data_IF_955020917224
#
_entry.id   IF_955020917224
#
_cell.length_a   1.000
_cell.length_b   1.000
_cell.length_c   1.000
_cell.angle_alpha   90.00
_cell.angle_beta   90.00
_cell.angle_gamma   90.00
#
_symmetry.space_group_name_H-M   'P 1'
#
loop_
_entity.id
_entity.type
_entity.pdbx_description
1 polymer ?
#
# COMPACT_ATOMS: atom_id res chain seq x y z
N UNK A 1 20.97 -28.66 -0.82
CA UNK A 1 20.17 -28.05 -1.98
C UNK A 1 19.14 -26.95 -1.87
N UNK A 2 18.16 -27.31 -0.89
CA UNK A 2 16.98 -26.33 -0.62
C UNK A 2 17.37 -25.01 0.36
N UNK A 3 18.82 -25.41 0.70
CA UNK A 3 19.10 -24.15 1.45
C UNK A 3 19.57 -23.11 0.45
N UNK A 4 20.39 -23.44 -0.54
CA UNK A 4 20.60 -22.29 -1.18
C UNK A 4 19.34 -21.75 -2.43
N UNK A 5 18.46 -22.69 -2.34
CA UNK A 5 17.26 -22.29 -3.44
C UNK A 5 16.73 -20.66 -2.43
N UNK A 6 16.40 -21.55 -1.03
CA UNK A 6 16.07 -20.20 0.01
C UNK A 6 16.64 -19.68 0.00
N UNK A 7 18.27 -19.10 0.21
CA UNK A 7 19.07 -17.85 0.28
C UNK A 7 19.27 -17.75 -1.23
N UNK A 8 18.61 -17.86 -2.43
CA UNK A 8 18.48 -17.42 -3.23
C UNK A 8 17.11 -16.48 -3.57
N UNK A 9 16.01 -17.24 -3.40
CA UNK A 9 14.88 -16.39 -3.26
C UNK A 9 14.84 -15.63 -2.46
N UNK A 10 15.41 -15.43 -1.10
CA UNK A 10 15.53 -14.10 -0.24
C UNK A 10 16.11 -13.32 -0.67
N UNK A 11 17.44 -13.67 -1.68
CA UNK A 11 18.20 -12.40 -2.20
C UNK A 11 17.56 -11.87 -2.83
N UNK A 12 16.53 -12.37 -4.44
CA UNK A 12 15.78 -11.75 -5.04
C UNK A 12 14.77 -11.21 -4.12
N UNK A 13 13.92 -11.22 -3.55
CA UNK A 13 13.08 -10.68 -2.78
C UNK A 13 13.76 -9.59 -1.99
N UNK A 14 14.66 -9.70 -1.63
CA UNK A 14 15.39 -8.35 -1.18
C UNK A 14 15.27 -7.20 -1.85
N UNK A 15 16.44 -7.76 -3.21
CA UNK A 15 16.44 -6.99 -4.76
C UNK A 15 15.25 -6.04 -5.05
N UNK A 16 13.80 -6.87 -4.69
CA UNK A 16 12.89 -6.09 -5.41
C UNK A 16 12.54 -5.17 -4.41
N UNK A 17 12.37 -5.16 -3.12
CA UNK A 17 11.78 -4.46 -2.27
C UNK A 17 12.85 -2.54 -2.31
N UNK A 18 14.07 -2.46 -2.58
CA UNK A 18 14.76 -1.97 -2.83
C UNK A 18 14.57 -0.91 -3.95
N UNK A 19 14.46 -2.05 -5.35
CA UNK A 19 14.81 -1.49 -6.48
C UNK A 19 13.24 -0.80 -6.61
N UNK A 20 12.37 -1.21 -6.25
CA UNK A 20 10.55 -0.54 -6.13
C UNK A 20 10.45 0.29 -5.60
N UNK A 21 11.01 0.55 -4.38
CA UNK A 21 11.12 1.94 -3.69
C UNK A 21 12.06 3.18 -4.46
N UNK A 22 13.19 2.69 -4.67
CA UNK A 22 13.89 3.66 -5.29
C UNK A 22 12.93 4.28 -6.97
N UNK A 23 12.51 3.05 -7.65
CA UNK A 23 11.65 3.58 -8.82
C UNK A 23 10.59 4.80 -8.19
N UNK A 24 9.57 3.96 -7.02
CA UNK A 24 8.87 5.32 -6.54
C UNK A 24 9.13 6.46 -6.36
N UNK A 25 10.44 6.52 -5.51
CA UNK A 25 11.03 7.68 -5.69
C UNK A 25 11.51 8.28 -6.51
N UNK A 26 12.04 7.77 -7.86
CA UNK A 26 12.14 8.53 -8.59
C UNK A 26 10.88 9.19 -9.55
N UNK A 27 10.00 8.65 -9.21
CA UNK A 27 8.41 9.12 -9.76
C UNK A 27 7.94 10.58 -8.86
N UNK A 28 8.64 10.23 -7.84
CA UNK A 28 8.28 11.70 -6.86
C UNK A 28 7.39 11.36 -5.86
N UNK A 29 7.28 10.14 -5.81
CA UNK A 29 6.38 9.41 -4.78
C UNK A 29 7.64 9.09 -3.50
N UNK A 30 6.58 9.78 -2.24
CA UNK A 30 7.37 9.36 -1.01
C UNK A 30 7.38 8.49 -0.66
N UNK A 31 8.56 7.49 -0.10
CA UNK A 31 8.44 6.02 0.59
C UNK A 31 9.13 6.36 1.88
N UNK A 32 8.87 5.35 3.04
CA UNK A 32 9.57 4.23 3.89
C UNK A 32 9.38 3.62 4.46
N UNK A 33 10.55 3.26 5.16
CA UNK A 33 10.25 1.21 4.95
C UNK A 33 9.02 1.02 5.93
N UNK A 34 8.65 -0.19 5.83
CA UNK A 34 7.46 -1.34 6.28
C UNK A 34 8.42 -2.20 7.08
N UNK A 35 7.86 -2.19 8.82
CA UNK A 35 7.74 -3.44 8.82
C UNK A 35 7.69 -5.00 7.89
N UNK A 36 8.00 -6.15 8.09
CA UNK A 36 8.36 -6.44 7.15
C UNK A 36 7.81 -8.21 8.02
N UNK A 37 7.57 -9.49 7.30
CA UNK A 37 7.24 -10.38 8.31
C UNK A 37 8.61 -11.26 8.50
N UNK A 38 8.61 -11.67 9.98
CA UNK A 38 10.22 -12.47 9.90
C UNK A 38 10.37 -13.64 9.05
N UNK A 39 11.06 -14.12 8.10
CA UNK A 39 11.42 -15.45 7.37
C UNK A 39 11.58 -16.87 8.63
N UNK A 40 11.12 -17.69 8.18
CA UNK A 40 10.97 -18.65 8.77
C UNK A 40 12.55 -19.06 9.85
N UNK A 41 13.49 -18.61 9.15
CA UNK A 41 14.89 -18.88 9.90
C UNK A 41 15.29 -18.28 11.05
N UNK A 42 14.44 -17.15 11.61
CA UNK A 42 14.36 -16.73 12.70
C UNK A 42 13.43 -16.60 14.09
N UNK A 43 13.47 -18.18 13.68
CA UNK A 43 12.43 -18.42 14.91
C UNK A 43 12.87 -19.23 15.83
N UNK A 44 12.79 -18.63 16.82
CA UNK A 44 12.87 -19.29 18.36
C UNK A 44 12.11 -20.24 18.68
N UNK A 45 12.60 -21.24 19.22
CA UNK A 45 11.47 -22.24 19.40
C UNK A 45 10.63 -21.55 20.46
N UNK A 46 9.26 -21.51 20.48
CA UNK A 46 8.56 -21.11 21.04
C UNK A 46 7.10 -20.04 20.73
N UNK A 47 7.72 -18.78 19.99
CA UNK A 47 6.34 -17.88 19.39
C UNK A 47 7.10 -17.64 18.31
N UNK A 48 5.95 -17.43 17.21
CA UNK A 48 6.11 -17.22 16.04
C UNK A 48 6.21 -15.83 15.92
N UNK A 49 6.85 -15.09 15.71
CA UNK A 49 7.13 -13.31 15.48
C UNK A 49 6.78 -13.20 13.79
N UNK A 50 5.28 -12.81 14.09
CA UNK A 50 4.87 -12.77 13.08
C UNK A 50 4.84 -11.24 12.27
N UNK A 51 6.33 -10.29 12.92
CA UNK A 51 6.47 -8.68 12.68
C UNK A 51 7.77 -8.73 13.01
N UNK A 52 8.49 -8.06 12.41
CA UNK A 52 10.14 -7.60 12.82
C UNK A 52 9.86 -6.20 13.84
N UNK A 53 8.86 -5.41 14.29
CA UNK A 53 9.02 -4.57 14.85
C UNK A 53 9.18 -5.33 15.98
N UNK A 54 9.45 -6.44 16.80
CA UNK A 54 9.25 -6.98 18.24
C UNK A 54 8.28 -6.42 19.08
N UNK A 55 7.37 -6.43 19.42
CA UNK A 55 6.07 -5.81 19.42
C UNK A 55 5.39 -6.97 19.46
N UNK A 56 5.33 -7.53 20.93
CA UNK A 56 4.15 -8.69 21.48
C UNK A 56 2.63 -7.96 21.28
N UNK A 57 1.98 -9.18 20.03
CA UNK A 57 0.72 -8.56 19.55
C UNK A 57 0.43 -7.48 18.83
N UNK A 58 1.31 -7.78 17.80
CA UNK A 58 1.34 -6.28 16.79
C UNK A 58 0.22 -6.77 15.99
N UNK A 59 -0.91 -5.45 16.10
CA UNK A 59 -1.85 -5.63 15.28
C UNK A 59 -2.00 -5.07 13.59
N UNK A 60 -0.88 -5.10 13.09
CA UNK A 60 -0.69 -5.00 11.74
C UNK A 60 0.46 -5.88 11.38
N UNK A 61 0.70 -7.36 11.63
CA UNK A 61 2.34 -7.60 11.77
C UNK A 61 2.58 -7.48 9.85
N UNK A 62 3.35 -6.86 9.69
CA UNK A 62 4.54 -6.27 8.36
C UNK A 62 3.62 -5.46 7.13
N UNK A 63 2.48 -4.64 8.03
CA UNK A 63 1.96 -3.68 7.54
C UNK A 63 1.57 -2.11 8.31
N UNK A 64 2.61 -2.21 8.96
CA UNK A 64 2.92 -0.84 9.11
C UNK A 64 4.07 -0.07 9.51
N UNK A 65 4.30 0.89 8.84
CA UNK A 65 5.65 1.80 9.22
C UNK A 65 6.52 1.45 10.52
N UNK A 66 8.21 1.32 10.19
CA UNK A 66 9.16 1.03 10.83
C UNK A 66 9.54 2.30 12.32
N UNK A 67 8.94 3.68 11.52
CA UNK A 67 9.20 4.90 12.10
C UNK A 67 7.94 5.24 12.64
N UNK A 68 7.61 5.62 14.01
CA UNK A 68 6.19 6.51 14.53
C UNK A 68 5.88 7.73 13.56
N UNK A 69 6.97 8.51 13.02
CA UNK A 69 7.76 10.10 12.72
C UNK A 69 7.25 9.41 10.93
N UNK A 70 6.70 8.46 10.36
CA UNK A 70 6.84 8.29 9.05
C UNK A 70 6.52 9.52 8.48
N UNK A 71 5.74 10.02 9.02
CA UNK A 71 4.58 11.22 7.96
C UNK A 71 5.78 12.33 7.69
N UNK A 72 6.97 12.20 8.39
CA UNK A 72 7.96 13.15 8.42
C UNK A 72 9.26 12.80 7.77
N UNK A 73 9.50 11.55 7.56
CA UNK A 73 10.78 10.88 7.56
C UNK A 73 10.32 10.31 6.61
N UNK A 74 9.20 10.08 5.86
CA UNK A 74 8.88 9.91 4.33
C UNK A 74 9.68 10.37 3.20
N UNK A 75 10.10 10.38 2.07
CA UNK A 75 11.00 10.96 1.17
C UNK A 75 10.85 10.42 -0.27
N UNK A 76 11.33 11.31 -1.16
CA UNK A 76 11.30 10.72 -2.33
C UNK A 76 12.80 11.10 -2.89
N UNK A 77 13.88 11.59 -1.78
CA UNK A 77 15.47 11.38 -2.11
C UNK A 77 16.03 10.04 -2.37
N UNK A 78 16.29 9.66 -3.65
CA UNK A 78 17.13 8.64 -3.97
C UNK A 78 18.31 8.00 -3.05
N UNK A 79 18.45 8.93 -2.73
CA UNK A 79 20.01 8.74 -1.84
C UNK A 79 19.84 8.00 -0.56
N UNK A 80 18.77 8.56 -0.07
CA UNK A 80 17.97 8.62 1.24
C UNK A 80 17.59 6.81 1.43
N UNK A 81 16.43 6.90 0.13
CA UNK A 81 16.07 5.84 -0.05
C UNK A 81 16.88 4.51 0.28
N UNK A 82 18.05 4.55 -0.78
CA UNK A 82 18.96 3.53 -1.20
C UNK A 82 19.43 3.41 0.27
N UNK A 83 19.90 4.25 1.21
CA UNK A 83 20.78 4.42 2.58
C UNK A 83 19.72 3.07 3.41
N UNK A 84 18.31 3.21 3.44
CA UNK A 84 17.75 2.52 4.19
C UNK A 84 17.15 1.52 3.83
N UNK A 85 17.02 1.01 2.74
CA UNK A 85 16.95 -0.20 2.39
C UNK A 85 18.17 -1.26 1.92
N UNK A 86 19.33 -0.50 2.15
CA UNK A 86 20.96 -1.44 2.38
C UNK A 86 21.00 -1.21 3.75
N UNK A 87 20.18 -0.49 4.91
CA UNK A 87 20.42 -0.98 6.21
C UNK A 87 18.94 -2.28 6.67
N UNK A 88 18.15 -2.03 5.79
CA UNK A 88 17.16 -2.88 6.04
C UNK A 88 16.47 -3.71 4.83
N UNK A 89 17.11 -4.52 4.24
CA UNK A 89 16.74 -5.16 2.74
C UNK A 89 15.56 -5.50 2.94
N UNK A 90 14.97 -6.06 3.74
CA UNK A 90 14.22 -6.57 3.66
C UNK A 90 12.53 -5.93 4.04
N UNK A 91 12.55 -4.62 4.25
CA UNK A 91 11.82 -3.66 4.57
C UNK A 91 10.82 -3.58 4.16
N UNK A 92 9.33 -3.77 3.97
CA UNK A 92 8.16 -3.42 2.97
C UNK A 92 8.74 -2.06 2.82
N UNK A 93 7.24 -1.89 1.30
CA UNK A 93 7.81 -0.16 0.98
C UNK A 93 6.02 0.10 1.43
N UNK A 94 6.15 1.48 2.03
CA UNK A 94 5.28 1.88 2.84
C UNK A 94 5.22 3.05 1.72
N UNK A 95 3.90 3.56 1.49
CA UNK A 95 3.35 4.97 0.76
C UNK A 95 2.72 5.87 1.35
N UNK A 96 3.28 6.83 2.19
CA UNK A 96 2.24 7.80 2.57
C UNK A 96 1.19 8.37 1.57
N UNK A 97 -0.29 8.30 1.96
CA UNK A 97 -1.03 9.11 0.87
C UNK A 97 -1.24 10.73 1.24
N UNK A 98 -1.96 11.66 0.85
CA UNK A 98 -3.10 12.88 0.75
C UNK A 98 -1.55 13.61 0.70
N UNK A 99 -0.61 13.36 -0.47
CA UNK A 99 0.45 14.74 -0.49
C UNK A 99 0.72 14.55 -1.70
N UNK A 100 1.29 13.67 -2.28
CA UNK A 100 1.11 13.41 -3.70
C UNK A 100 0.32 12.50 -4.39
N UNK A 101 -0.34 11.89 -3.58
CA UNK A 101 -1.25 11.04 -4.19
C UNK A 101 -2.73 10.36 -2.88
N UNK A 102 -3.90 10.34 -3.28
CA UNK A 102 -4.64 9.44 -2.40
C UNK A 102 -4.54 8.17 -2.67
N UNK A 103 -5.19 7.19 -1.96
CA UNK A 103 -6.02 5.54 -2.66
C UNK A 103 -7.32 5.31 -2.43
N UNK A 104 -8.00 4.76 -3.43
CA UNK A 104 -8.99 4.23 -3.35
C UNK A 104 -8.90 2.77 -3.58
N UNK A 105 -9.17 2.66 -1.70
CA UNK A 105 -9.02 0.89 -1.38
C UNK A 105 -10.74 0.26 -1.29
N UNK A 106 -10.92 -1.13 -2.23
CA UNK A 106 -11.81 -2.00 -2.19
C UNK A 106 -11.35 -2.60 -2.05
N UNK A 107 -12.14 -4.11 -1.81
CA UNK A 107 -12.34 -5.70 -2.14
C UNK A 107 -11.45 -5.93 -3.56
N UNK A 108 -10.82 -6.65 -3.70
CA UNK A 108 -9.95 -7.18 -4.95
C UNK A 108 -10.67 -7.55 -5.67
N UNK A 109 -11.60 -8.16 -5.51
CA UNK A 109 -12.70 -8.69 -6.73
C UNK A 109 -13.63 -7.60 -7.37
N UNK A 110 -14.03 -6.75 -6.27
CA UNK A 110 -14.75 -5.24 -6.80
C UNK A 110 -13.70 -4.72 -7.48
N UNK A 111 -12.21 -4.82 -7.30
CA UNK A 111 -11.76 -3.60 -7.91
C UNK A 111 -11.57 -4.75 -9.31
N UNK A 112 -11.21 -5.86 -9.36
CA UNK A 112 -11.12 -6.50 -10.77
C UNK A 112 -12.78 -6.11 -11.83
N UNK A 113 -13.75 -5.81 -10.84
CA UNK A 113 -15.15 -5.82 -11.93
C UNK A 113 -14.70 -4.41 -12.20
N UNK A 114 -14.57 -3.31 -11.40
CA UNK A 114 -14.52 -2.22 -11.59
C UNK A 114 -13.45 -1.82 -12.71
N UNK A 115 -12.40 -2.37 -12.49
CA UNK A 115 -11.28 -1.88 -14.04
C UNK A 115 -12.39 -2.72 -15.36
N UNK A 116 -13.07 -3.80 -15.42
CA UNK A 116 -13.68 -3.67 -16.32
C UNK A 116 -14.84 -3.26 -17.17
N UNK A 117 -15.24 -2.91 -16.10
CA UNK A 117 -15.99 -1.40 -16.25
C UNK A 117 -16.19 -0.13 -16.58
N UNK A 118 -14.65 0.36 -16.25
CA UNK A 118 -14.01 1.39 -16.31
C UNK A 118 -13.06 1.31 -17.92
N UNK A 119 -12.60 0.01 -18.37
CA UNK A 119 -12.09 -0.03 -19.98
C UNK A 119 -13.40 -0.11 -20.87
N UNK A 120 -14.67 -0.32 -20.15
CA UNK A 120 -15.64 -0.44 -21.34
C UNK A 120 -16.27 0.95 -21.63
N UNK A 121 -15.92 1.74 -20.56
CA UNK A 121 -16.54 3.15 -20.72
C UNK A 121 -15.22 4.22 -21.30
N UNK A 122 -14.48 3.73 -21.15
CA UNK A 122 -13.28 4.60 -21.38
C UNK A 122 -12.31 5.37 -20.38
N UNK A 123 -12.99 5.11 -19.31
CA UNK A 123 -12.36 5.58 -18.06
C UNK A 123 -11.10 5.42 -17.46
N UNK A 124 -10.02 6.04 -17.25
CA UNK A 124 -8.76 5.51 -16.62
C UNK A 124 -8.40 5.13 -15.60
N UNK A 125 -7.97 4.22 -14.73
CA UNK A 125 -7.83 3.78 -13.60
C UNK A 125 -6.92 4.27 -12.80
N UNK A 126 -5.97 4.77 -13.76
CA UNK A 126 -4.52 5.02 -13.19
C UNK A 126 -3.63 3.86 -12.76
N UNK A 127 -3.22 3.86 -11.83
CA UNK A 127 -1.81 2.99 -11.62
C UNK A 127 -3.13 2.26 -10.68
N UNK A 128 -3.14 0.90 -10.34
CA UNK A 128 -3.75 -0.33 -9.64
C UNK A 128 -2.85 -1.08 -9.18
N UNK A 129 -2.58 -1.49 -8.08
CA UNK A 129 -2.12 -2.37 -7.15
C UNK A 129 -3.11 -3.81 -6.70
N UNK A 130 -2.58 -4.80 -6.70
CA UNK A 130 -3.00 -5.64 -5.52
C UNK A 130 -2.60 -5.36 -4.09
N UNK A 131 -2.91 -5.21 -3.05
CA UNK A 131 -2.27 -5.86 -1.64
C UNK A 131 -2.03 -7.23 -1.47
N UNK A 132 -1.09 -7.13 -0.10
CA UNK A 132 -1.40 -8.08 0.25
C UNK A 132 -2.03 -8.75 1.22
N UNK A 133 -3.44 -8.14 1.30
CA UNK A 133 -4.36 -8.54 1.99
C UNK A 133 -5.72 -8.64 1.14
N UNK A 134 -5.91 -8.75 -0.06
CA UNK A 134 -6.85 -9.10 -1.37
C UNK A 134 -7.70 -7.99 -0.79
N UNK A 135 -6.80 -6.53 -1.55
CA UNK A 135 -7.51 -5.55 -1.45
C UNK A 135 -7.08 -4.73 -2.87
N UNK A 136 -7.58 -4.04 -3.53
CA UNK A 136 -7.47 -3.61 -4.89
C UNK A 136 -7.11 -1.65 -4.55
N UNK A 137 -6.03 -1.31 -4.80
CA UNK A 137 -5.45 -0.09 -4.37
C UNK A 137 -5.55 0.83 -5.87
N UNK A 138 -6.52 1.74 -6.09
CA UNK A 138 -6.37 2.64 -7.14
C UNK A 138 -5.57 4.44 -6.69
N UNK A 139 -4.74 4.19 -7.31
CA UNK A 139 -4.07 5.44 -7.11
C UNK A 139 -4.15 6.53 -8.02
N UNK A 140 -4.74 7.73 -6.75
CA UNK A 140 -5.55 8.88 -7.76
C UNK A 140 -5.08 10.58 -7.45
N UNK A 141 -5.05 11.33 -8.08
CA UNK A 141 -4.61 12.67 -7.58
C UNK A 141 -5.15 13.24 -5.95
N UNK A 142 -4.06 13.53 -5.03
CA UNK A 142 -4.04 13.94 -4.07
C UNK A 142 -5.48 15.07 -3.91
N UNK A 143 -6.55 15.10 -3.33
CA UNK A 143 -7.51 16.08 -2.70
C UNK A 143 -6.59 17.24 -2.45
N UNK A 144 -5.74 17.22 -1.75
CA UNK A 144 -4.33 18.16 -1.33
C UNK A 144 -5.40 18.17 0.15
N UNK A 145 -4.90 19.42 1.04
CA UNK A 145 -5.25 19.60 2.38
C UNK A 145 -7.15 20.38 2.38
N UNK A 146 -7.81 20.13 2.53
CA UNK A 146 -9.28 20.95 2.33
C UNK A 146 -9.07 22.45 2.60
N UNK A 147 -9.77 23.04 1.88
CA UNK A 147 -9.57 24.27 1.77
C UNK A 147 -10.72 24.69 3.23
N UNK A 148 -11.46 24.34 3.69
CA UNK A 148 -12.49 24.64 4.70
C UNK A 148 -11.75 23.15 6.39
N UNK A 149 -12.00 23.81 7.20
CA UNK A 149 -12.01 23.31 8.43
C UNK A 149 -13.60 22.45 8.65
N UNK A 150 -14.46 22.39 8.03
CA UNK A 150 -15.68 22.10 8.26
C UNK A 150 -15.40 20.29 7.00
N UNK A 151 -14.89 20.92 5.99
CA UNK A 151 -14.53 19.36 5.25
C UNK A 151 -12.87 18.30 5.37
N UNK A 152 -12.95 18.90 6.97
CA UNK A 152 -12.07 17.82 7.54
C UNK A 152 -12.29 16.76 7.84
N UNK A 153 -12.47 15.35 7.06
CA UNK A 153 -12.24 14.29 7.25
C UNK A 153 -11.38 13.76 8.12
N UNK A 154 -11.77 13.06 9.35
CA UNK A 154 -11.10 12.64 10.14
C UNK A 154 -10.24 11.32 10.11
N UNK A 155 -9.25 11.54 9.61
CA UNK A 155 -8.25 10.06 9.63
C UNK A 155 -7.06 10.93 10.99
N UNK A 156 -8.05 11.44 11.36
CA UNK A 156 -6.98 12.13 12.48
C UNK A 156 -5.48 11.33 13.30
N UNK A 157 -6.94 9.91 14.19
CA UNK A 157 -6.57 9.57 15.28
C UNK A 157 -5.36 8.28 15.06
N UNK A 158 -5.60 7.75 13.58
CA UNK A 158 -5.74 6.33 13.82
C UNK A 158 -5.21 5.21 12.26
N UNK A 159 -4.65 6.09 11.47
CA UNK A 159 -4.35 6.01 10.04
C UNK A 159 -4.79 4.99 9.19
N UNK A 160 -6.39 4.98 10.17
CA UNK A 160 -6.77 4.07 9.37
C UNK A 160 -7.97 4.92 8.30
N UNK A 161 -7.88 4.29 6.95
CA UNK A 161 -8.60 4.76 5.63
C UNK A 161 -9.75 5.30 6.13
N UNK A 162 -10.76 6.12 5.50
CA UNK A 162 -12.05 6.88 6.09
C UNK A 162 -12.76 5.79 4.83
N UNK A 163 -14.23 5.39 5.62
CA UNK A 163 -14.77 4.86 4.89
C UNK A 163 -15.88 5.75 4.00
N UNK A 164 -15.95 5.67 2.85
CA UNK A 164 -16.36 6.34 1.80
C UNK A 164 -17.72 6.32 1.67
N UNK A 165 -18.87 7.05 1.94
CA UNK A 165 -20.44 6.94 1.91
C UNK A 165 -21.10 5.99 2.43
N UNK A 166 -20.89 5.27 3.53
CA UNK A 166 -21.79 3.98 3.97
C UNK A 166 -21.69 2.64 2.96
N UNK A 167 -20.60 2.99 1.83
CA UNK A 167 -20.64 1.77 0.69
C UNK A 167 -19.35 0.79 1.70
N UNK A 168 -20.48 -0.79 1.86
CA UNK A 168 -19.14 -1.66 2.40
C UNK A 168 -18.25 -2.19 1.91
N UNK A 169 -17.16 -1.88 2.03
CA UNK A 169 -15.85 -2.67 1.85
C UNK A 169 -14.81 -1.52 0.97
N UNK A 170 -15.57 -0.18 0.32
CA UNK A 170 -15.21 0.84 -0.10
C UNK A 170 -14.12 1.98 1.26
N UNK A 171 -12.83 2.50 0.70
CA UNK A 171 -12.18 2.96 2.01
C UNK A 171 -11.31 4.42 0.77
N UNK A 172 -11.06 5.21 1.19
CA UNK A 172 -10.06 6.35 1.11
C UNK A 172 -9.19 6.22 1.86
N UNK A 173 -8.02 6.40 1.44
CA UNK A 173 -6.08 6.85 2.38
C UNK A 173 -6.13 7.99 1.45
N UNK A 174 -6.33 8.94 2.45
CA UNK A 174 -6.22 10.44 1.82
C UNK A 174 -4.88 10.88 3.10
N UNK A 175 -5.15 12.10 3.77
CA UNK A 175 -3.97 12.42 4.63
C UNK A 175 -3.47 12.00 5.84
N UNK A 176 -2.45 11.85 6.13
CA UNK A 176 -2.22 11.16 7.40
C UNK A 176 -2.32 9.48 7.63
N UNK A 177 -2.27 8.74 6.08
CA UNK A 177 -2.63 7.62 6.15
C UNK A 177 -1.31 6.88 5.18
N UNK A 178 -1.59 5.69 4.86
CA UNK A 178 -0.51 5.10 4.55
C UNK A 178 -0.86 3.61 3.29
N UNK A 179 -0.43 3.20 2.58
CA UNK A 179 -0.53 2.03 2.20
C UNK A 179 0.80 1.09 1.65
N UNK A 180 0.83 -0.40 1.91
CA UNK A 180 1.55 -0.64 1.24
C UNK A 180 1.94 -1.35 -0.05
N UNK A 181 3.09 -1.12 -0.68
CA UNK A 181 3.25 -0.96 -1.88
C UNK A 181 3.74 -1.89 -2.70
N UNK A 182 3.80 -2.73 -3.64
CA UNK A 182 3.84 -3.98 -4.47
C UNK A 182 5.74 -3.88 -4.46
N UNK A 183 6.60 -4.58 -3.82
CA UNK A 183 6.35 -6.19 -3.52
C UNK A 183 6.27 -6.21 -2.15
N UNK A 184 5.62 -5.74 -1.97
CA UNK A 184 5.87 -5.92 -0.24
C UNK A 184 5.05 -7.45 0.00
N UNK A 185 4.57 -7.46 1.38
CA UNK A 185 4.13 -8.80 1.92
C UNK A 185 3.84 -9.09 3.38
N UNK A 186 2.95 -9.75 3.64
CA UNK A 186 2.58 -9.80 5.16
C UNK A 186 3.14 -11.51 5.61
N UNK A 187 2.66 -11.95 6.27
CA UNK A 187 3.40 -13.41 6.67
C UNK A 187 2.18 -14.11 6.28
N UNK A 188 0.47 -13.71 5.93
CA UNK A 188 -0.38 -14.93 5.85
C UNK A 188 -0.74 -14.86 5.00
N UNK A 189 -0.33 -13.40 3.15
CA UNK A 189 -0.91 -13.51 2.22
C UNK A 189 0.19 -13.16 1.06
N UNK A 190 -0.40 -13.20 -0.09
CA UNK A 190 0.25 -13.01 -1.64
C UNK A 190 1.13 -12.07 -1.10
N UNK A 191 2.38 -11.94 -2.13
CA UNK A 191 3.02 -10.93 -2.18
C UNK A 191 2.33 -9.51 -3.02
N UNK A 192 1.80 -8.37 -2.77
CA UNK A 192 1.44 -7.46 -3.22
C UNK A 192 1.48 -7.10 -4.89
N UNK A 193 1.45 -6.90 -5.83
CA UNK A 193 1.77 -6.73 -7.40
C UNK A 193 0.59 -6.00 -7.82
N UNK A 194 1.63 -5.00 -8.93
CA UNK A 194 0.95 -4.22 -9.95
C UNK A 194 -0.20 -5.32 -10.41
N UNK A 195 -1.67 -4.58 -11.19
CA UNK A 195 -2.27 -4.55 -12.43
C UNK A 195 -2.06 -3.58 -13.08
N UNK A 196 -1.95 -2.07 -12.57
CA UNK A 196 -1.19 -1.08 -13.87
C UNK A 196 -0.16 -0.52 -13.18
N UNK A 197 1.34 -0.86 -13.65
CA UNK A 197 2.29 0.15 -12.65
C UNK A 197 2.37 1.70 -12.90
N UNK A 198 2.33 2.12 -12.09
CA UNK A 198 2.49 3.45 -12.15
C UNK A 198 3.50 4.27 -13.23
N UNK A 199 3.31 5.53 -14.08
CA UNK A 199 3.88 5.42 -15.09
C UNK A 199 3.71 7.23 -14.15
N UNK A 200 5.11 7.91 -15.32
CA UNK A 200 5.10 9.10 -15.12
C UNK A 200 4.17 9.69 -15.87
N UNK A 201 2.97 10.16 -15.26
CA UNK A 201 1.02 10.43 -16.27
C UNK A 201 1.08 11.16 -15.25
N UNK A 202 0.58 12.38 -15.21
CA UNK A 202 -1.21 12.47 -14.24
C UNK A 202 -1.63 11.37 -13.91
N UNK A 203 -2.25 11.29 -12.62
CA UNK A 203 -2.69 10.63 -11.94
C UNK A 203 -4.18 11.63 -12.18
N UNK A 204 -4.82 10.07 -12.52
CA UNK A 204 -6.52 10.49 -12.66
C UNK A 204 -7.45 11.32 -10.86
N UNK A 205 -8.23 12.00 -11.71
CA UNK A 205 -9.15 12.18 -10.49
C UNK A 205 -9.81 11.34 -9.81
N UNK A 206 -10.01 11.31 -8.41
CA UNK A 206 -10.50 9.86 -7.86
C UNK A 206 -12.34 10.10 -7.82
N UNK A 207 -12.71 11.30 -8.15
CA UNK A 207 -14.47 11.70 -7.77
C UNK A 207 -15.15 10.58 -9.04
N UNK A 208 -14.69 10.39 -10.46
CA UNK A 208 -14.87 9.46 -11.37
C UNK A 208 -15.13 7.84 -11.12
N UNK A 209 -13.73 8.00 -10.34
CA UNK A 209 -14.02 6.51 -10.03
C UNK A 209 -14.56 6.09 -8.92
N UNK A 210 -14.80 6.81 -8.20
CA UNK A 210 -15.64 6.37 -6.71
C UNK A 210 -17.24 6.02 -7.31
N UNK A 211 -17.81 6.43 -8.32
CA UNK A 211 -18.99 5.61 -8.73
C UNK A 211 -18.86 4.60 -8.93
N UNK A 212 -18.02 4.14 -10.08
CA UNK A 212 -17.84 2.50 -10.43
C UNK A 212 -17.35 1.94 -9.15
N UNK A 213 -16.32 2.01 -8.66
CA UNK A 213 -16.16 1.21 -7.72
C UNK A 213 -17.00 1.21 -6.14
N UNK A 214 -17.53 2.08 -6.26
CA UNK A 214 -19.31 2.25 -5.29
C UNK A 214 -19.87 0.93 -5.68
N UNK A 215 -20.38 1.46 -7.20
CA UNK A 215 -21.34 -0.06 -7.82
C UNK A 215 -20.40 -1.23 -8.10
N UNK A 216 -19.58 -1.42 -7.67
CA UNK A 216 -18.60 -2.61 -8.20
C UNK A 216 -18.99 -3.41 -6.43
N UNK A 217 -18.40 -2.55 -5.64
CA UNK A 217 -18.22 -3.03 -4.09
C UNK A 217 -19.90 -3.23 -3.95
N UNK A 218 -21.07 -2.73 -4.02
CA UNK A 218 -22.11 -3.36 -4.28
C UNK A 218 -22.74 -4.66 -4.74
N UNK A 219 -22.12 -4.32 -6.06
CA UNK A 219 -22.28 -5.87 -7.37
C UNK A 219 -21.95 -6.86 -6.11
N UNK A 220 -20.70 -7.05 -5.82
CA UNK A 220 -19.78 -8.00 -5.50
C UNK A 220 -20.67 -8.59 -3.51
N UNK A 221 -21.72 -7.95 -3.13
CA UNK A 221 -22.39 -8.09 -2.33
C UNK A 221 -21.47 -8.44 -0.63
N UNK A 222 -20.22 -7.33 -0.47
CA UNK A 222 -19.68 -7.31 0.64
C UNK A 222 -20.30 -6.82 1.45
N UNK A 223 -20.78 -7.96 2.60
CA UNK A 223 -21.67 -8.48 3.91
C UNK A 223 -20.97 -7.22 4.87
N UNK A 224 -21.48 -6.78 5.41
CA UNK A 224 -20.86 -5.51 6.69
C UNK A 224 -20.68 -6.56 7.87
#
# INVERSE_FOLDING_TARGET
MVEAVLRHRRRRAVARTGEAAQRYAALGWPVCPGAYPPGHAHRPSGFPRSCSCDRMGCPAPGSHPVSPAWQNVASADPELVARWWTAMPLANVILPTGRVFDVLDVPAEAGLLAMSSMERSGLRPGPVALSPGDRAYFFVRSRGAPEDENEWWSCHLDCLPEKVADVAGLRWHCRDSYVLAPPSRTADAPQGRWLREPEANPLPDGVPLLEVLADACEQVGYDR
#
